data_IF_679847268098
#
_entry.id   IF_679847268098
#
_cell.length_a   1.000
_cell.length_b   1.000
_cell.length_c   1.000
_cell.angle_alpha   90.00
_cell.angle_beta   90.00
_cell.angle_gamma   90.00
#
_symmetry.space_group_name_H-M   'P 1'
#
loop_
_entity.id
_entity.type
_entity.pdbx_description
1 polymer ?
#
# COMPACT_ATOMS: atom_id res chain seq x y z
N UNK A 1 -11.39 42.24 -41.11
CA UNK A 1 -11.79 42.57 -39.76
C UNK A 1 -10.56 42.57 -38.92
N UNK A 2 -10.74 43.29 -38.04
CA UNK A 2 -9.53 44.28 -37.52
C UNK A 2 -8.49 42.97 -36.95
N UNK A 3 -6.99 43.61 -37.17
CA UNK A 3 -6.20 42.54 -36.93
C UNK A 3 -6.00 42.61 -35.50
N UNK A 4 -6.32 43.23 -34.74
CA UNK A 4 -6.65 43.20 -33.19
C UNK A 4 -7.77 42.82 -32.62
N UNK A 5 -8.98 42.27 -33.66
CA UNK A 5 -10.12 41.42 -32.78
C UNK A 5 -9.38 40.12 -33.19
N UNK A 6 -8.94 39.48 -34.19
CA UNK A 6 -8.27 38.49 -34.70
C UNK A 6 -7.14 37.75 -33.58
N UNK A 7 -6.36 38.73 -33.19
CA UNK A 7 -5.36 38.65 -32.17
C UNK A 7 -5.74 38.20 -30.56
N UNK A 8 -6.85 38.65 -30.03
CA UNK A 8 -7.32 38.74 -29.35
C UNK A 8 -8.26 37.35 -28.96
N UNK A 9 -9.01 37.37 -30.13
CA UNK A 9 -9.80 36.05 -30.46
C UNK A 9 -8.66 34.46 -29.85
N UNK A 10 -7.83 34.91 -30.84
CA UNK A 10 -6.67 33.91 -30.57
C UNK A 10 -5.89 33.90 -29.27
N UNK A 11 -5.83 34.74 -28.75
CA UNK A 11 -5.05 34.57 -27.29
C UNK A 11 -6.25 33.96 -26.65
N UNK A 12 -7.58 34.31 -26.12
CA UNK A 12 -8.70 33.78 -25.90
C UNK A 12 -8.63 32.29 -25.94
N UNK A 13 -8.74 31.74 -27.14
CA UNK A 13 -9.02 30.56 -27.84
C UNK A 13 -7.71 29.63 -26.67
N UNK A 14 -6.55 29.85 -26.53
CA UNK A 14 -5.29 29.55 -26.32
C UNK A 14 -4.95 29.20 -24.94
N UNK A 15 -5.64 30.37 -24.25
CA UNK A 15 -6.34 30.52 -22.87
C UNK A 15 -7.35 29.43 -22.02
N UNK A 16 -8.08 29.76 -22.98
CA UNK A 16 -9.46 28.60 -22.87
C UNK A 16 -8.80 27.31 -22.76
N UNK A 17 -8.42 27.01 -23.78
CA UNK A 17 -7.69 25.75 -24.24
C UNK A 17 -6.54 25.26 -22.73
N UNK A 18 -5.94 26.02 -22.20
CA UNK A 18 -4.93 25.64 -21.70
C UNK A 18 -5.27 25.37 -20.72
N UNK A 19 -6.15 26.38 -20.05
CA UNK A 19 -6.99 26.39 -18.91
C UNK A 19 -7.63 24.95 -18.56
N UNK A 20 -8.40 24.34 -19.39
CA UNK A 20 -9.52 23.05 -19.43
C UNK A 20 -8.29 22.15 -19.58
N UNK A 21 -7.11 21.86 -20.46
CA UNK A 21 -6.14 21.25 -20.29
C UNK A 21 -5.56 21.19 -18.67
N UNK A 22 -4.81 21.96 -18.12
CA UNK A 22 -4.19 22.00 -17.32
C UNK A 22 -5.08 21.56 -15.83
N UNK A 23 -7.06 21.83 -16.06
CA UNK A 23 -7.54 21.18 -14.87
C UNK A 23 -7.78 19.66 -15.11
N UNK A 24 -8.00 19.27 -16.35
CA UNK A 24 -7.91 17.97 -16.20
C UNK A 24 -6.81 17.27 -16.07
N UNK A 25 -5.91 17.73 -16.38
CA UNK A 25 -4.13 17.44 -15.84
C UNK A 25 -4.34 17.05 -14.17
N UNK A 26 -4.79 18.06 -13.73
CA UNK A 26 -4.76 18.48 -12.01
C UNK A 26 -5.41 17.24 -11.65
N UNK A 27 -6.74 16.96 -12.34
CA UNK A 27 -8.13 16.00 -11.50
C UNK A 27 -6.98 14.88 -12.34
N UNK A 28 -6.76 14.29 -13.42
CA UNK A 28 -5.96 12.85 -13.33
C UNK A 28 -4.98 12.98 -11.86
N UNK A 29 -4.17 13.93 -12.25
CA UNK A 29 -2.97 14.25 -10.81
C UNK A 29 -3.57 13.63 -9.28
N UNK A 30 -4.94 14.48 -8.97
CA UNK A 30 -5.65 14.40 -7.81
C UNK A 30 -6.13 12.53 -7.94
N UNK A 31 -6.57 12.31 -8.67
CA UNK A 31 -6.84 10.57 -8.56
C UNK A 31 -5.91 9.56 -8.20
N UNK A 32 -4.56 9.76 -9.10
CA UNK A 32 -3.41 9.38 -8.92
C UNK A 32 -3.26 9.09 -7.34
N UNK A 33 -3.01 10.49 -6.97
CA UNK A 33 -2.30 10.60 -5.58
C UNK A 33 -3.77 10.32 -4.31
N UNK A 34 -4.54 10.05 -4.97
CA UNK A 34 -5.93 9.38 -3.91
C UNK A 34 -5.87 8.24 -3.69
N UNK A 35 -5.12 7.59 -4.89
CA UNK A 35 -4.82 5.86 -5.10
C UNK A 35 -3.71 5.69 -4.08
N UNK A 36 -2.65 6.54 -4.50
CA UNK A 36 -1.81 5.82 -4.11
C UNK A 36 -1.98 6.19 -2.15
N UNK A 37 -2.51 7.50 -1.86
CA UNK A 37 -2.82 7.65 -0.54
C UNK A 37 -3.53 5.95 -0.04
N UNK A 38 -4.62 5.58 -0.33
CA UNK A 38 -4.97 4.37 0.07
C UNK A 38 -4.39 3.34 0.05
N UNK A 39 -3.71 2.90 -1.11
CA UNK A 39 -2.60 1.80 -1.00
C UNK A 39 -1.49 2.00 0.47
N UNK A 40 -1.35 3.10 0.33
CA UNK A 40 -0.25 3.48 1.84
C UNK A 40 -1.13 3.26 3.13
N UNK A 41 -2.09 3.53 3.11
CA UNK A 41 -3.11 3.08 4.10
C UNK A 41 -3.72 1.79 4.22
N UNK A 42 -3.79 0.99 3.35
CA UNK A 42 -3.88 -0.42 3.44
C UNK A 42 -2.57 -0.99 3.70
N UNK A 43 -1.33 -0.60 3.24
CA UNK A 43 -0.05 -1.21 3.61
C UNK A 43 0.14 -1.05 5.07
N UNK A 44 -0.29 0.02 5.31
CA UNK A 44 -0.32 0.79 7.32
C UNK A 44 -0.95 -0.43 7.76
N UNK A 45 -1.49 -0.62 7.29
CA UNK A 45 -2.92 -1.70 8.16
C UNK A 45 -2.46 -3.15 8.12
N UNK A 46 -1.88 -3.46 7.24
CA UNK A 46 -1.09 -4.99 7.00
C UNK A 46 -0.03 -4.88 7.89
N UNK A 47 1.08 -4.07 7.94
CA UNK A 47 1.86 -3.71 8.84
C UNK A 47 1.97 -4.10 10.15
N UNK A 48 0.57 -3.42 10.61
CA UNK A 48 -0.10 -3.22 12.07
C UNK A 48 -0.29 -4.91 12.75
N UNK A 49 -1.17 -5.24 11.63
CA UNK A 49 -1.35 -6.72 11.73
C UNK A 49 -0.19 -7.76 11.90
N UNK A 50 0.76 -7.75 10.81
CA UNK A 50 1.60 -8.48 10.60
C UNK A 50 2.53 -8.64 12.08
N UNK A 51 2.84 -7.07 12.19
CA UNK A 51 3.63 -6.12 13.50
C UNK A 51 2.77 -7.49 14.75
N UNK A 52 1.70 -7.30 14.89
CA UNK A 52 0.96 -7.82 16.27
C UNK A 52 0.97 -9.09 16.13
N UNK A 53 1.23 -10.41 15.02
CA UNK A 53 1.06 -11.77 14.86
C UNK A 53 2.58 -12.26 15.12
N UNK A 54 3.33 -11.22 14.47
CA UNK A 54 4.39 -11.36 14.71
C UNK A 54 5.20 -11.54 16.43
N UNK A 55 4.74 -10.08 17.11
CA UNK A 55 4.78 -10.17 18.48
C UNK A 55 4.36 -11.20 19.38
N UNK A 56 3.29 -11.88 19.19
CA UNK A 56 2.27 -12.92 19.35
C UNK A 56 3.60 -14.33 18.97
N UNK A 57 3.63 -14.68 17.77
CA UNK A 57 4.58 -15.81 18.01
C UNK A 57 5.54 -15.77 18.10
N UNK A 58 6.65 -14.79 18.38
CA UNK A 58 7.87 -14.71 18.82
C UNK A 58 8.17 -15.67 20.20
N UNK A 59 6.94 -15.37 21.08
CA UNK A 59 7.01 -16.53 21.80
C UNK A 59 6.58 -17.55 22.14
N UNK A 60 7.95 -19.34 22.12
CA UNK A 60 7.59 -20.15 21.94
C UNK A 60 6.73 -21.27 22.54
N UNK A 61 6.23 -20.22 23.54
CA UNK A 61 5.16 -21.17 24.55
C UNK A 61 3.86 -20.86 23.39
N UNK A 62 3.62 -19.30 23.51
CA UNK A 62 2.64 -19.35 22.41
C UNK A 62 2.52 -20.21 21.40
N UNK A 63 3.58 -20.46 20.22
CA UNK A 63 3.57 -21.08 19.68
C UNK A 63 3.15 -22.23 19.47
N UNK A 64 3.55 -23.35 20.52
CA UNK A 64 3.78 -24.22 20.90
C UNK A 64 2.20 -24.60 21.38
N UNK A 65 1.12 -23.58 22.25
CA UNK A 65 -0.20 -23.73 22.40
C UNK A 65 -1.04 -23.93 21.46
N UNK A 66 -0.37 -22.99 19.81
CA UNK A 66 -1.24 -22.96 19.00
C UNK A 66 -0.99 -23.89 18.33
N UNK A 67 0.21 -24.50 17.53
CA UNK A 67 0.53 -26.20 17.60
C UNK A 67 -0.33 -26.98 18.21
N UNK A 68 -0.41 -27.36 19.64
CA UNK A 68 -1.31 -27.96 20.44
C UNK A 68 -2.65 -27.75 20.15
N UNK A 69 -3.08 -26.77 19.86
CA UNK A 69 -4.33 -26.70 19.46
C UNK A 69 -5.17 -26.62 17.62
N UNK A 70 -3.91 -26.33 17.10
CA UNK A 70 -4.56 -26.67 15.78
C UNK A 70 -3.69 -27.55 14.70
N UNK A 71 -2.86 -28.59 15.50
CA UNK A 71 -2.01 -29.66 14.75
C UNK A 71 -2.05 -30.87 15.08
N UNK A 72 -2.29 -32.15 14.65
CA UNK A 72 -2.37 -33.57 15.43
C UNK A 72 -1.32 -33.84 15.91
N UNK A 73 -0.90 -33.80 16.88
CA UNK A 73 -0.16 -34.81 17.62
C UNK A 73 1.42 -35.78 16.80
N UNK A 74 1.02 -35.27 16.00
CA UNK A 74 2.23 -36.05 15.11
C UNK A 74 3.18 -35.61 14.79
N UNK A 75 3.48 -34.26 14.85
CA UNK A 75 4.84 -32.92 14.81
C UNK A 75 5.76 -33.28 15.70
N UNK A 76 6.94 -33.12 15.65
CA UNK A 76 8.15 -33.44 16.57
C UNK A 76 8.00 -32.38 17.32
N UNK A 77 7.74 -32.01 18.94
CA UNK A 77 7.92 -31.03 19.61
C UNK A 77 9.54 -30.74 19.31
N UNK A 78 9.53 -29.50 19.30
CA UNK A 78 11.08 -28.33 18.65
C UNK A 78 11.14 -28.25 20.67
N UNK A 79 12.08 -30.23 20.69
CA UNK A 79 12.27 -29.90 22.42
C UNK A 79 14.41 -29.50 21.93
N UNK A 80 15.36 -29.34 22.69
CA UNK A 80 16.44 -29.02 22.69
C UNK A 80 16.97 -30.17 22.32
N UNK A 81 16.98 -31.55 22.87
CA UNK A 81 16.66 -32.65 23.02
C UNK A 81 17.15 -33.25 20.90
N UNK A 82 15.81 -32.54 20.71
CA UNK A 82 15.84 -33.33 19.10
C UNK A 82 16.47 -32.46 18.08
N UNK A 83 17.23 -31.68 18.38
CA UNK A 83 17.80 -30.75 17.43
C UNK A 83 19.30 -31.24 17.27
N UNK A 84 19.84 -32.16 15.86
CA UNK A 84 21.17 -32.58 15.70
C UNK A 84 21.84 -31.46 15.37
N UNK A 85 23.01 -31.15 16.16
CA UNK A 85 24.03 -29.93 15.97
C UNK A 85 24.63 -30.59 14.44
N UNK A 86 24.08 -29.94 13.42
CA UNK A 86 25.05 -30.58 12.11
C UNK A 86 26.42 -29.86 11.98
N UNK A 87 27.40 -30.48 12.38
CA UNK A 87 28.72 -29.46 13.00
C UNK A 87 29.10 -29.51 11.04
#
# INVERSE_FOLDING_TARGET
MNKNILLLIIILSIGSYSNNFLNQKSEELDLEVNKKKKIILDLRKKIKIEKTEFNYLINPERIQKLANKHLKKDYIIYEKKNIKKIY
#
